data_IF_593255991614
#
_entry.id   IF_593255991614
#
_cell.length_a   1.000
_cell.length_b   1.000
_cell.length_c   1.000
_cell.angle_alpha   90.00
_cell.angle_beta   90.00
_cell.angle_gamma   90.00
#
_symmetry.space_group_name_H-M   'P 1'
#
loop_
_entity.id
_entity.type
_entity.pdbx_description
1 polymer ?
#
# COMPACT_ATOMS: atom_id res chain seq x y z
N UNK A 1 13.23 -2.43 -10.78
CA UNK A 1 12.31 -3.97 -10.94
C UNK A 1 11.46 -3.78 -11.89
N UNK A 2 11.72 -4.72 -12.97
CA UNK A 2 11.27 -4.57 -14.47
C UNK A 2 11.06 -2.62 -15.20
N UNK A 3 10.88 -1.85 -14.56
CA UNK A 3 10.37 -0.96 -15.09
C UNK A 3 8.63 -0.87 -15.65
N UNK A 4 8.24 -1.16 -14.94
CA UNK A 4 6.66 -1.52 -14.75
C UNK A 4 6.21 0.05 -13.31
N UNK A 5 5.31 0.93 -13.59
CA UNK A 5 4.54 1.26 -13.08
C UNK A 5 3.83 1.04 -12.48
N UNK A 6 3.37 1.12 -10.71
CA UNK A 6 3.33 0.77 -9.66
C UNK A 6 2.22 1.59 -9.32
N UNK A 7 2.46 2.99 -9.41
CA UNK A 7 1.75 4.23 -8.84
C UNK A 7 2.13 5.22 -9.84
N UNK A 8 0.73 6.48 -9.44
CA UNK A 8 0.84 7.76 -10.35
C UNK A 8 -0.19 8.69 -9.20
N UNK A 9 0.47 9.84 -9.00
CA UNK A 9 -0.30 10.84 -8.41
C UNK A 9 -0.25 11.82 -9.87
N UNK A 10 -1.32 12.88 -10.14
CA UNK A 10 -1.13 14.07 -10.73
C UNK A 10 -2.28 14.72 -9.85
N UNK A 11 -1.98 16.24 -9.26
CA UNK A 11 -2.28 17.49 -8.47
C UNK A 11 -2.60 18.04 -9.41
N UNK A 12 -3.35 19.27 -9.32
CA UNK A 12 -3.90 20.38 -10.01
C UNK A 12 -2.47 21.15 -9.13
N UNK A 13 -2.23 22.65 -10.29
CA UNK A 13 -0.98 23.56 -9.81
C UNK A 13 -1.46 24.15 -8.30
N UNK A 14 -2.60 24.12 -7.48
CA UNK A 14 -2.67 24.74 -6.26
C UNK A 14 -2.20 23.19 -5.32
N UNK A 15 -2.38 22.12 -5.53
CA UNK A 15 -2.62 21.31 -4.90
C UNK A 15 -0.62 20.37 -4.89
N UNK A 16 -0.33 20.72 -3.49
CA UNK A 16 1.17 20.27 -3.13
C UNK A 16 0.79 18.52 -2.48
N UNK A 17 1.83 17.66 -3.11
CA UNK A 17 1.85 16.54 -2.84
C UNK A 17 2.30 16.35 -1.23
N UNK A 18 2.37 15.20 -1.27
CA UNK A 18 2.88 14.53 0.46
C UNK A 18 3.89 13.47 0.14
N UNK A 19 5.01 14.09 0.86
CA UNK A 19 6.39 13.06 0.68
C UNK A 19 6.19 11.95 1.03
N UNK A 20 5.49 12.17 2.25
CA UNK A 20 5.58 10.82 3.23
C UNK A 20 4.90 9.73 2.79
N UNK A 21 3.57 9.96 1.95
CA UNK A 21 2.64 9.05 0.95
C UNK A 21 3.41 8.46 0.01
N UNK A 22 4.26 9.17 -0.70
CA UNK A 22 5.49 8.75 -1.62
C UNK A 22 6.00 7.44 -1.06
N UNK A 23 6.95 7.68 0.28
CA UNK A 23 7.59 7.14 1.12
C UNK A 23 6.95 5.55 1.53
N UNK A 24 5.53 6.42 1.69
CA UNK A 24 4.56 4.92 2.08
C UNK A 24 4.77 3.88 0.92
N UNK A 25 4.16 4.08 -0.32
CA UNK A 25 3.81 3.73 -1.48
C UNK A 25 5.38 3.01 -1.67
N UNK A 26 6.20 3.46 -1.68
CA UNK A 26 7.61 2.89 -1.96
C UNK A 26 7.91 1.72 -0.41
N UNK A 27 7.88 1.96 0.38
CA UNK A 27 7.65 1.02 1.65
C UNK A 27 6.63 0.01 1.24
N UNK A 28 5.53 0.13 0.73
CA UNK A 28 4.03 -0.78 0.32
C UNK A 28 4.40 -1.59 -0.32
N UNK A 29 5.31 -1.35 -1.82
CA UNK A 29 5.41 -1.99 -2.55
C UNK A 29 7.05 -3.18 -2.77
N UNK A 30 7.66 -2.50 -1.48
CA UNK A 30 8.69 -3.51 -1.22
C UNK A 30 8.32 -4.65 -0.20
N UNK A 31 7.03 -4.53 0.64
CA UNK A 31 6.63 -5.35 1.30
C UNK A 31 5.75 -6.76 1.29
N UNK A 32 5.30 -5.62 -0.18
CA UNK A 32 4.62 -6.70 -0.77
C UNK A 32 5.46 -7.90 -1.73
N UNK A 33 6.82 -7.07 -2.53
CA UNK A 33 7.27 -7.59 -3.18
C UNK A 33 8.32 -8.88 -2.24
N UNK A 34 8.13 -8.77 -0.86
CA UNK A 34 8.96 -9.45 0.02
C UNK A 34 8.27 -10.42 0.93
N UNK A 35 7.02 -10.48 1.15
CA UNK A 35 5.97 -11.21 2.06
C UNK A 35 5.14 -11.67 0.69
N UNK A 36 4.83 -11.37 -0.27
CA UNK A 36 3.85 -11.90 -0.76
C UNK A 36 1.75 -11.54 -0.20
N UNK A 37 2.59 -10.79 0.68
CA UNK A 37 0.97 -10.27 1.28
C UNK A 37 0.87 -8.80 0.55
N UNK A 38 -1.11 -8.39 1.46
CA UNK A 38 -1.28 -6.84 0.86
C UNK A 38 -1.27 -6.17 1.53
N UNK A 39 -1.24 -4.87 1.60
CA UNK A 39 -1.49 -3.86 2.16
C UNK A 39 -2.53 -3.41 2.18
N UNK A 40 -3.21 -2.83 3.88
CA UNK A 40 -4.83 -2.62 3.66
C UNK A 40 -4.36 -1.31 3.48
N UNK A 41 -6.10 -0.91 4.02
CA UNK A 41 -6.12 0.68 3.98
C UNK A 41 -5.29 1.47 4.88
N UNK A 42 -5.16 2.59 4.63
CA UNK A 42 -3.41 3.37 6.14
C UNK A 42 -2.46 2.25 6.03
N UNK A 43 -1.76 1.60 5.49
CA UNK A 43 -1.04 0.86 6.11
C UNK A 43 0.48 1.14 6.06
N UNK A 44 1.65 1.45 6.69
CA UNK A 44 2.33 1.77 7.41
C UNK A 44 3.24 0.80 7.58
N UNK A 45 4.95 1.23 7.28
CA UNK A 45 5.54 0.50 7.60
C UNK A 45 5.56 -0.21 9.04
N UNK A 46 5.53 -1.55 9.49
CA UNK A 46 5.66 -2.49 10.76
C UNK A 46 4.14 -2.64 10.80
N UNK A 47 3.39 -2.35 9.89
CA UNK A 47 1.92 -2.84 10.37
C UNK A 47 1.77 -4.33 9.76
N UNK A 48 1.00 -5.14 10.34
CA UNK A 48 0.35 -6.38 9.38
C UNK A 48 -0.02 -6.17 8.12
N UNK A 49 0.30 -6.75 7.02
CA UNK A 49 -0.42 -6.86 5.79
C UNK A 49 -1.83 -8.34 5.88
N UNK A 50 -2.01 -8.47 5.00
CA UNK A 50 -3.37 -9.32 4.59
C UNK A 50 -2.90 -10.21 3.94
N UNK A 51 -3.31 -11.50 3.80
CA UNK A 51 -3.39 -12.48 2.89
C UNK A 51 -3.93 -11.97 1.80
N UNK A 52 -3.50 -12.58 0.48
CA UNK A 52 -4.54 -11.71 -0.99
C UNK A 52 -5.64 -13.43 -1.02
N UNK A 53 -6.62 -13.25 0.22
CA UNK A 53 -7.74 -14.60 0.02
C UNK A 53 -8.76 -13.98 0.29
N UNK A 54 -9.74 -14.29 0.73
CA UNK A 54 -11.39 -14.21 0.70
C UNK A 54 -11.74 -14.09 2.12
N UNK A 55 -11.27 -15.08 3.24
CA UNK A 55 -10.86 -15.33 4.45
C UNK A 55 -10.37 -14.34 5.08
N UNK A 56 -9.14 -13.89 4.73
CA UNK A 56 -8.67 -12.92 5.34
C UNK A 56 -9.21 -11.28 5.07
N UNK A 57 -9.91 -11.03 4.07
CA UNK A 57 -10.72 -10.10 3.65
C UNK A 57 -11.78 -10.32 4.37
N UNK A 58 -12.71 -10.96 4.67
CA UNK A 58 -13.43 -11.32 5.44
C UNK A 58 -13.42 -10.94 7.05
N UNK A 59 -11.96 -11.58 7.26
CA UNK A 59 -11.61 -10.91 8.83
C UNK A 59 -11.26 -9.74 8.90
N UNK A 60 -10.57 -9.26 8.01
CA UNK A 60 -10.26 -7.83 7.98
C UNK A 60 -11.39 -6.68 8.08
N UNK A 61 -12.06 -7.09 7.33
CA UNK A 61 -13.32 -6.63 7.24
C UNK A 61 -14.41 -6.46 8.36
N UNK A 62 -14.12 -7.72 9.48
CA UNK A 62 -14.90 -7.82 10.49
C UNK A 62 -14.83 -7.20 11.59
N UNK A 63 -13.19 -6.77 11.72
CA UNK A 63 -12.46 -6.31 12.84
C UNK A 63 -12.70 -4.51 12.47
N UNK A 64 -13.05 -4.00 11.52
CA UNK A 64 -12.84 -2.59 11.36
C UNK A 64 -14.41 -2.16 11.34
#
# INVERSE_FOLDING_TARGET
KEGVVRHQIVNDLPLGRNVDEAIRMVDALQFVEENGEVCPANWNKGKEGMAPNHEATAEYLAQN
#
